data_IF_611160874907
#
_entry.id   IF_611160874907
#
_cell.length_a   1.000
_cell.length_b   1.000
_cell.length_c   1.000
_cell.angle_alpha   90.00
_cell.angle_beta   90.00
_cell.angle_gamma   90.00
#
_symmetry.space_group_name_H-M   'P 1'
#
loop_
_entity.id
_entity.type
_entity.pdbx_description
1 polymer ?
#
# COMPACT_ATOMS: atom_id res chain seq x y z
N UNK A 1 -14.36 11.87 -1.86
CA UNK A 1 -16.02 11.59 -1.93
C UNK A 1 -15.74 10.86 -3.13
N UNK A 2 -16.58 9.65 -3.41
CA UNK A 2 -17.02 8.59 -4.26
C UNK A 2 -17.17 9.18 -5.57
N UNK A 3 -17.57 10.01 -6.04
CA UNK A 3 -17.98 10.96 -7.33
C UNK A 3 -16.21 11.55 -7.84
N UNK A 4 -15.61 11.78 -7.00
CA UNK A 4 -13.81 12.31 -7.18
C UNK A 4 -13.54 10.92 -7.45
N UNK A 5 -13.33 10.38 -6.83
CA UNK A 5 -12.55 9.00 -6.81
C UNK A 5 -13.12 8.40 -9.12
N UNK A 6 -14.36 8.20 -8.66
CA UNK A 6 -14.97 7.36 -10.37
C UNK A 6 -14.83 8.55 -11.16
N UNK A 7 -14.47 9.46 -10.81
CA UNK A 7 -13.89 10.67 -11.83
C UNK A 7 -12.61 10.54 -12.42
N UNK A 8 -11.96 10.38 -11.54
CA UNK A 8 -10.53 10.28 -11.58
C UNK A 8 -10.02 8.78 -12.50
N UNK A 9 -10.79 7.52 -12.06
CA UNK A 9 -10.46 6.58 -12.49
C UNK A 9 -10.13 6.12 -13.73
N UNK A 10 -11.01 6.81 -14.94
CA UNK A 10 -10.60 6.03 -16.12
C UNK A 10 -9.33 6.77 -16.55
N UNK A 11 -8.87 7.86 -15.99
CA UNK A 11 -7.66 8.83 -16.34
C UNK A 11 -6.20 7.93 -15.59
N UNK A 12 -6.76 7.56 -14.18
CA UNK A 12 -5.82 6.49 -13.88
C UNK A 12 -5.14 5.00 -14.69
N UNK A 13 -6.21 5.05 -15.34
CA UNK A 13 -6.63 3.50 -16.07
C UNK A 13 -5.50 3.78 -17.46
N UNK A 14 -6.13 5.04 -17.96
CA UNK A 14 -5.38 5.50 -18.78
C UNK A 14 -3.79 5.78 -19.21
N UNK A 15 -3.17 5.91 -18.19
CA UNK A 15 -1.96 5.66 -17.80
C UNK A 15 -1.32 4.78 -18.10
N UNK A 16 -1.16 3.80 -18.07
CA UNK A 16 -1.14 2.41 -18.64
C UNK A 16 -0.22 1.50 -17.40
N UNK A 17 0.17 1.95 -16.07
CA UNK A 17 1.49 1.85 -15.81
C UNK A 17 1.22 1.06 -14.78
N UNK A 18 -0.06 0.80 -14.25
CA UNK A 18 -0.51 0.40 -12.50
C UNK A 18 -0.91 -1.03 -13.11
N UNK A 19 0.00 -1.93 -12.10
CA UNK A 19 -0.41 -3.06 -12.40
C UNK A 19 -1.39 -3.15 -10.89
N UNK A 20 -1.26 -2.49 -9.90
CA UNK A 20 -2.39 -2.94 -8.71
C UNK A 20 -2.43 -1.10 -8.48
N UNK A 21 -4.01 -1.28 -7.55
CA UNK A 21 -4.19 -0.12 -7.03
C UNK A 21 -4.71 -0.19 -5.59
N UNK A 22 -4.32 0.80 -4.86
CA UNK A 22 -4.95 0.30 -3.67
C UNK A 22 -6.61 1.27 -3.32
N UNK A 23 -7.59 0.76 -3.18
CA UNK A 23 -8.93 1.05 -3.36
C UNK A 23 -9.57 1.33 -2.10
N UNK A 24 -8.79 0.50 -1.05
CA UNK A 24 -10.02 0.36 0.19
C UNK A 24 -8.70 0.33 1.83
N UNK A 25 -9.45 0.90 2.67
CA UNK A 25 -8.68 0.73 3.69
C UNK A 25 -9.97 1.38 4.79
N UNK A 26 -9.19 1.28 6.11
CA UNK A 26 -9.54 2.19 7.03
C UNK A 26 -10.19 3.98 6.96
N UNK A 27 -9.28 4.36 6.87
CA UNK A 27 -9.01 5.78 6.66
C UNK A 27 -10.45 6.14 5.45
N UNK A 28 -10.01 5.44 4.32
CA UNK A 28 -10.96 5.46 3.23
C UNK A 28 -12.68 5.54 3.62
N UNK A 29 -12.76 4.60 4.67
CA UNK A 29 -14.25 4.40 4.78
C UNK A 29 -14.91 4.93 5.60
N UNK A 30 -13.73 5.58 6.98
CA UNK A 30 -13.98 6.68 7.51
C UNK A 30 -14.11 7.68 6.97
N UNK A 31 -13.56 8.38 5.65
CA UNK A 31 -13.62 9.34 4.92
C UNK A 31 -15.40 9.23 4.10
N UNK A 32 -15.81 8.44 3.76
CA UNK A 32 -16.86 7.98 3.44
C UNK A 32 -18.01 8.45 4.34
N UNK A 33 -17.75 7.95 5.87
CA UNK A 33 -18.70 8.15 6.68
C UNK A 33 -19.10 9.33 7.03
N UNK A 34 -17.82 10.20 7.08
CA UNK A 34 -17.64 11.71 7.14
C UNK A 34 -18.70 12.69 6.36
N UNK A 35 -18.82 12.15 5.35
CA UNK A 35 -19.56 12.81 3.99
C UNK A 35 -20.87 12.19 3.61
N UNK A 36 -20.97 11.11 4.66
CA UNK A 36 -22.40 10.59 4.73
C UNK A 36 -22.49 9.69 3.45
N UNK A 37 -21.44 9.16 2.96
CA UNK A 37 -21.17 8.27 2.02
C UNK A 37 -21.34 6.57 2.59
N UNK A 38 -22.25 6.09 1.80
CA UNK A 38 -22.41 4.11 2.58
C UNK A 38 -20.75 3.73 1.78
N UNK A 39 -20.05 3.34 2.59
CA UNK A 39 -18.64 2.71 2.55
C UNK A 39 -18.97 1.52 1.68
N UNK A 40 -19.70 0.59 1.38
CA UNK A 40 -20.30 -0.69 0.73
C UNK A 40 -19.92 -0.51 -0.87
N UNK A 41 -20.99 0.84 -0.97
CA UNK A 41 -21.18 1.66 -2.32
C UNK A 41 -20.17 1.99 -2.38
N UNK A 42 -19.05 2.75 -2.12
CA UNK A 42 -17.87 3.40 -2.38
C UNK A 42 -17.34 2.72 -2.87
N UNK A 43 -16.97 1.74 -2.30
CA UNK A 43 -15.54 0.50 -2.83
C UNK A 43 -16.24 -0.21 -4.14
N UNK A 44 -17.06 -0.60 -4.30
CA UNK A 44 -17.87 -1.07 -5.36
C UNK A 44 -18.12 -0.22 -6.49
N UNK A 45 -18.56 0.68 -6.60
CA UNK A 45 -17.89 1.86 -7.72
C UNK A 45 -16.68 2.06 -8.03
N UNK A 46 -16.05 2.08 -6.72
CA UNK A 46 -14.48 2.98 -7.17
C UNK A 46 -13.44 1.37 -7.43
N UNK A 47 -13.27 0.40 -7.43
CA UNK A 47 -13.07 -0.85 -8.09
C UNK A 47 -13.03 -1.77 -8.97
N UNK A 48 -14.86 -0.92 -9.42
CA UNK A 48 -14.95 -1.68 -10.78
C UNK A 48 -14.20 -1.51 -12.03
N UNK A 49 -14.10 0.02 -12.33
CA UNK A 49 -13.17 0.33 -13.57
C UNK A 49 -11.84 -0.58 -12.94
N UNK A 50 -11.43 -0.28 -12.40
CA UNK A 50 -9.34 -1.17 -12.47
C UNK A 50 -9.93 -3.01 -12.79
N UNK A 51 -11.23 -3.03 -12.05
CA UNK A 51 -11.16 -4.62 -12.30
C UNK A 51 -11.33 -4.80 -14.06
N UNK A 52 -12.52 -4.16 -14.75
CA UNK A 52 -12.70 -3.93 -15.93
C UNK A 52 -11.52 -3.76 -16.91
N UNK A 53 -11.13 -3.33 -16.11
CA UNK A 53 -8.88 -2.70 -16.68
C UNK A 53 -7.95 -3.93 -16.46
N UNK A 54 -8.34 -4.85 -16.00
CA UNK A 54 -7.64 -6.15 -15.10
C UNK A 54 -6.44 -5.44 -14.20
N UNK A 55 -6.73 -4.59 -13.90
CA UNK A 55 -5.61 -4.07 -12.29
C UNK A 55 -6.54 -4.88 -11.03
N UNK A 56 -5.88 -5.09 -10.47
CA UNK A 56 -5.96 -5.63 -9.06
C UNK A 56 -6.09 -4.82 -7.63
N UNK A 57 -6.79 -4.90 -6.93
CA UNK A 57 -7.22 -3.62 -6.36
C UNK A 57 -6.97 -4.10 -4.52
N UNK A 58 -6.31 -3.21 -3.96
CA UNK A 58 -5.84 -4.08 -2.42
C UNK A 58 -6.77 -3.02 -1.72
N UNK A 59 -6.81 -4.08 -0.04
CA UNK A 59 -7.78 -3.43 0.92
C UNK A 59 -6.07 -3.51 1.90
N UNK A 60 -6.13 -2.07 2.84
CA UNK A 60 -5.28 -2.19 3.70
C UNK A 60 -6.09 -2.48 4.85
N UNK A 61 -5.60 -3.88 5.96
CA UNK A 61 -6.74 -4.41 6.56
C UNK A 61 -5.52 -4.59 8.06
N UNK A 62 -6.31 -3.89 9.33
CA UNK A 62 -5.63 -3.63 10.48
C UNK A 62 -5.59 -5.42 11.52
N UNK A 63 -5.28 -6.38 10.76
CA UNK A 63 -5.49 -8.21 11.49
C UNK A 63 -6.76 -8.10 12.26
N UNK A 64 -6.79 -8.48 13.59
CA UNK A 64 -7.39 -8.10 14.78
C UNK A 64 -8.98 -7.24 14.24
N UNK A 65 -8.67 -5.84 13.86
CA UNK A 65 -9.20 -4.78 14.07
C UNK A 65 -9.98 -4.77 12.87
N UNK A 66 -10.10 -5.24 11.64
CA UNK A 66 -10.23 -5.22 9.76
C UNK A 66 -10.18 -3.88 10.09
N UNK A 67 -10.85 -2.80 9.95
CA UNK A 67 -11.07 -1.44 9.15
C UNK A 67 -11.23 -0.49 10.34
N UNK A 68 -11.38 -1.26 11.69
CA UNK A 68 -11.48 -0.29 12.59
C UNK A 68 -10.61 -0.35 13.53
N UNK A 69 -10.60 0.60 14.71
CA UNK A 69 -9.44 1.05 16.01
C UNK A 69 -9.51 -0.10 16.51
N UNK A 70 -10.27 -0.72 16.56
CA UNK A 70 -10.51 -1.83 18.11
C UNK A 70 -11.25 -3.13 18.08
N UNK A 71 -10.79 -4.72 18.26
CA UNK A 71 -10.99 -6.06 18.08
C UNK A 71 -12.23 -6.22 17.43
N UNK A 72 -12.28 -6.70 16.45
CA UNK A 72 -13.85 -7.25 15.82
C UNK A 72 -13.57 -8.96 16.06
N UNK A 73 -14.85 -9.68 16.44
CA UNK A 73 -15.19 -10.90 16.64
C UNK A 73 -14.60 -11.51 15.65
N UNK A 74 -14.20 -12.81 15.49
CA UNK A 74 -13.45 -13.73 14.78
C UNK A 74 -14.55 -14.22 13.83
N UNK A 75 -15.66 -14.12 13.84
CA UNK A 75 -16.78 -14.72 12.92
C UNK A 75 -17.24 -13.31 11.94
N UNK A 76 -17.26 -12.29 12.62
CA UNK A 76 -17.39 -11.03 11.76
C UNK A 76 -16.07 -10.65 11.02
N UNK A 77 -14.76 -11.36 11.32
CA UNK A 77 -13.56 -10.80 10.55
C UNK A 77 -13.83 -11.88 9.44
N UNK A 78 -14.14 -13.02 9.87
CA UNK A 78 -14.30 -13.89 8.67
C UNK A 78 -15.19 -13.30 7.51
N UNK A 79 -16.79 -12.72 7.91
CA UNK A 79 -17.52 -12.54 7.49
C UNK A 79 -16.78 -11.32 6.31
N UNK A 80 -16.29 -10.28 6.73
CA UNK A 80 -15.93 -8.92 6.06
C UNK A 80 -15.05 -10.04 5.05
N UNK A 81 -14.06 -10.23 5.06
CA UNK A 81 -12.90 -10.77 4.31
C UNK A 81 -14.22 -11.64 2.99
N UNK A 82 -14.96 -12.05 2.85
CA UNK A 82 -16.25 -12.37 1.91
C UNK A 82 -16.56 -11.29 1.04
N UNK A 83 -17.43 -10.39 1.98
CA UNK A 83 -17.57 -9.09 2.22
C UNK A 83 -17.13 -8.39 0.66
N UNK A 84 -15.68 -7.58 1.26
CA UNK A 84 -14.84 -7.26 0.82
C UNK A 84 -14.28 -7.79 -0.67
N UNK A 85 -14.21 -9.23 -0.98
CA UNK A 85 -13.95 -9.85 -2.04
C UNK A 85 -14.91 -9.57 -2.80
N UNK A 86 -16.40 -9.96 -2.31
CA UNK A 86 -17.31 -9.52 -2.88
C UNK A 86 -17.56 -7.71 -3.60
N UNK A 87 -17.10 -6.95 -3.26
CA UNK A 87 -17.10 -5.42 -3.24
C UNK A 87 -16.13 -5.12 -4.20
N UNK A 88 -15.40 -6.23 -4.73
CA UNK A 88 -14.10 -6.13 -5.79
C UNK A 88 -12.74 -5.97 -5.34
N UNK A 89 -12.53 -6.29 -3.99
CA UNK A 89 -11.11 -6.46 -3.18
C UNK A 89 -9.83 -7.63 -3.70
N UNK A 90 -9.06 -7.40 -4.49
CA UNK A 90 -8.59 -8.57 -4.73
C UNK A 90 -7.49 -9.18 -3.70
N UNK A 91 -6.87 -7.89 -2.88
CA UNK A 91 -5.40 -8.07 -1.96
C UNK A 91 -5.99 -7.58 -0.83
N UNK A 92 -5.54 -8.44 0.07
CA UNK A 92 -5.99 -7.62 1.39
C UNK A 92 -4.69 -7.87 1.80
N UNK A 93 -4.13 -6.31 2.28
CA UNK A 93 -2.79 -6.14 2.87
C UNK A 93 -2.67 -6.03 4.68
N UNK A 94 -2.54 -7.16 5.27
CA UNK A 94 -3.22 -7.24 6.26
C UNK A 94 -1.43 -6.85 7.23
N UNK A 95 -1.90 -5.97 8.44
CA UNK A 95 -0.80 -5.97 9.30
C UNK A 95 -1.21 -5.88 10.34
N UNK A 96 0.00 -5.72 11.45
CA UNK A 96 -0.41 -5.63 12.86
C UNK A 96 1.35 -4.70 13.12
N UNK A 97 0.72 -3.70 13.93
CA UNK A 97 1.78 -2.45 14.39
C UNK A 97 2.77 -3.27 15.28
N UNK A 98 1.83 -4.30 16.12
CA UNK A 98 3.27 -4.54 16.99
C UNK A 98 4.24 -5.49 16.23
N UNK A 99 3.68 -6.05 15.27
CA UNK A 99 4.58 -7.63 14.52
C UNK A 99 3.83 -8.02 15.09
N UNK A 100 3.04 -8.74 15.44
CA UNK A 100 2.52 -10.27 16.68
C UNK A 100 1.88 -10.99 15.19
N UNK A 101 2.75 -12.46 15.13
CA UNK A 101 2.32 -12.81 13.92
C UNK A 101 0.55 -13.85 14.75
N UNK A 102 0.87 -13.65 15.92
CA UNK A 102 -0.60 -14.21 15.86
C UNK A 102 -1.72 -13.61 15.62
N UNK A 103 -1.61 -12.20 15.70
CA UNK A 103 -2.76 -11.32 15.04
C UNK A 103 -2.77 -11.39 13.82
N UNK A 104 -1.91 -11.98 13.08
CA UNK A 104 -2.17 -11.82 11.24
C UNK A 104 -2.34 -12.82 11.13
N UNK A 105 -2.32 -14.18 11.90
CA UNK A 105 -2.62 -15.69 11.46
C UNK A 105 -3.65 -16.13 10.94
N UNK A 106 -4.87 -15.30 12.16
CA UNK A 106 -6.34 -15.88 11.40
C UNK A 106 -6.56 -15.08 10.34
N UNK A 107 -6.27 -13.46 9.85
CA UNK A 107 -6.52 -13.19 8.71
C UNK A 107 -6.10 -13.84 7.61
N UNK A 108 -4.42 -14.04 7.81
CA UNK A 108 -4.43 -14.77 6.28
C UNK A 108 -5.64 -16.17 6.22
N UNK A 109 -5.98 -17.07 7.25
CA UNK A 109 -6.60 -18.02 6.96
C UNK A 109 -8.51 -17.57 6.18
N UNK A 110 -8.42 -16.52 6.77
CA UNK A 110 -9.60 -15.81 6.74
C UNK A 110 -10.06 -15.31 5.00
N UNK A 111 -9.20 -14.72 4.82
CA UNK A 111 -8.66 -13.96 3.10
C UNK A 111 -8.60 -15.09 2.17
N UNK A 112 -7.72 -16.31 2.30
CA UNK A 112 -7.43 -17.57 1.65
C UNK A 112 -8.81 -18.21 1.60
N UNK A 113 -9.83 -18.26 2.86
CA UNK A 113 -11.03 -18.99 2.55
C UNK A 113 -12.17 -17.83 1.68
N UNK A 114 -11.37 -16.72 1.98
CA UNK A 114 -12.61 -15.86 0.55
C UNK A 114 -12.13 -15.68 -0.51
N UNK A 115 -11.18 -16.44 -0.94
CA UNK A 115 -11.07 -16.11 -2.46
C UNK A 115 -10.13 -15.16 -2.70
N UNK A 116 -9.28 -14.54 -1.65
CA UNK A 116 -8.68 -13.41 -1.64
C UNK A 116 -6.52 -13.60 -1.50
N UNK A 117 -6.07 -12.78 -2.46
CA UNK A 117 -4.61 -12.88 -2.11
C UNK A 117 -4.38 -11.95 -0.42
N UNK A 118 -3.86 -12.82 -0.29
CA UNK A 118 -3.01 -12.67 1.69
C UNK A 118 -1.85 -12.22 1.00
N UNK A 119 -1.94 -10.73 1.55
CA UNK A 119 -0.22 -10.30 1.69
C UNK A 119 -0.01 -9.49 2.90
N UNK A 120 0.99 -10.76 3.60
CA UNK A 120 1.20 -10.12 4.85
C UNK A 120 2.17 -8.67 5.60
N UNK A 121 2.23 -8.02 6.39
CA UNK A 121 3.20 -6.85 6.01
C UNK A 121 3.88 -7.36 7.22
N UNK A 122 5.19 -7.03 6.59
CA UNK A 122 5.96 -6.42 7.85
C UNK A 122 6.47 -4.78 8.60
N UNK A 123 5.73 -4.45 9.78
CA UNK A 123 5.87 -2.76 9.83
C UNK A 123 7.58 -3.01 10.06
N UNK A 124 8.00 -1.94 9.76
CA UNK A 124 9.68 -1.25 9.61
C UNK A 124 9.30 -0.50 11.12
N UNK A 125 9.83 -0.78 11.76
CA UNK A 125 10.68 0.19 12.67
C UNK A 125 12.09 0.58 13.21
N UNK A 126 13.05 1.38 13.77
CA UNK A 126 13.95 1.00 14.42
C UNK A 126 14.48 1.09 15.33
N UNK A 127 14.92 -0.16 16.18
CA UNK A 127 15.58 -0.10 17.17
C UNK A 127 16.67 -1.42 17.47
N UNK A 128 17.32 -1.55 18.60
CA UNK A 128 18.13 -2.78 19.17
C UNK A 128 17.42 -4.01 18.57
N UNK A 129 16.19 -4.71 18.46
CA UNK A 129 15.41 -5.79 18.16
C UNK A 129 15.16 -5.55 17.13
N UNK A 130 14.44 -4.62 16.05
CA UNK A 130 14.05 -4.59 14.73
C UNK A 130 15.39 -4.95 13.73
N UNK A 131 15.62 -5.98 13.79
CA UNK A 131 17.24 -6.29 12.88
C UNK A 131 16.62 -7.13 11.87
N UNK A 132 17.93 -7.15 11.00
CA UNK A 132 17.02 -7.87 9.41
C UNK A 132 16.69 -8.99 9.70
N UNK A 133 17.42 -9.56 10.61
CA UNK A 133 17.24 -11.13 10.83
C UNK A 133 15.92 -11.68 11.47
N UNK A 134 15.22 -10.31 12.41
CA UNK A 134 13.94 -10.08 13.24
C UNK A 134 13.06 -9.71 11.93
N UNK A 135 13.56 -9.48 11.12
CA UNK A 135 12.39 -9.18 9.50
C UNK A 135 12.41 -10.76 8.92
N UNK A 136 13.11 -11.02 8.52
CA UNK A 136 13.49 -12.38 7.89
C UNK A 136 12.37 -13.13 8.83
N UNK A 137 12.92 -13.98 9.42
CA UNK A 137 12.65 -14.64 10.63
C UNK A 137 11.00 -14.59 10.38
N UNK A 138 9.96 -13.45 10.79
CA UNK A 138 8.98 -12.96 11.03
C UNK A 138 8.15 -13.03 9.07
N UNK A 139 8.49 -12.91 8.46
CA UNK A 139 8.74 -13.11 6.85
C UNK A 139 8.58 -14.53 6.52
N UNK A 140 9.59 -15.02 7.11
CA UNK A 140 9.77 -16.90 6.88
C UNK A 140 7.88 -17.81 7.29
N UNK A 141 7.77 -16.87 9.12
CA UNK A 141 6.88 -17.52 9.86
C UNK A 141 5.46 -17.18 8.82
N UNK A 142 5.12 -16.35 8.41
CA UNK A 142 4.10 -15.71 7.91
C UNK A 142 3.98 -16.87 6.59
N UNK A 143 4.95 -16.89 5.91
CA UNK A 143 5.01 -17.44 4.59
C UNK A 143 5.18 -18.82 4.90
N UNK A 144 5.32 -19.39 5.65
CA UNK A 144 4.73 -21.05 6.50
C UNK A 144 3.46 -21.16 6.97
N UNK A 145 2.82 -19.96 7.42
CA UNK A 145 1.53 -19.78 7.54
C UNK A 145 0.22 -19.79 6.62
N UNK A 146 1.07 -19.09 5.68
CA UNK A 146 0.41 -19.81 3.76
C UNK A 146 0.05 -18.12 3.57
N UNK A 147 0.76 -17.07 3.65
CA UNK A 147 0.60 -16.02 3.36
C UNK A 147 1.46 -16.20 1.85
N UNK A 148 0.32 -15.42 0.68
CA UNK A 148 0.74 -15.42 -0.69
C UNK A 148 1.08 -14.21 -0.80
N UNK A 149 1.55 -13.62 -0.27
CA UNK A 149 2.69 -12.13 -0.11
C UNK A 149 3.24 -11.96 0.71
N UNK A 150 4.67 -10.98 0.58
CA UNK A 150 4.91 -10.24 1.47
C UNK A 150 5.09 -8.66 1.19
N UNK A 151 5.00 -7.78 2.22
CA UNK A 151 5.04 -6.18 2.30
C UNK A 151 5.77 -5.45 3.54
N UNK A 152 7.11 -5.12 2.71
CA UNK A 152 8.10 -4.56 3.41
C UNK A 152 7.04 -3.08 3.46
N UNK A 153 6.63 -3.14 5.01
CA UNK A 153 6.17 -1.60 5.27
C UNK A 153 6.93 -0.90 5.98
N UNK A 154 6.86 0.04 5.34
CA UNK A 154 7.58 1.69 5.80
C UNK A 154 6.77 2.51 5.78
N UNK A 155 5.84 2.39 7.20
CA UNK A 155 5.17 3.46 7.50
C UNK A 155 5.67 4.92 7.42
N UNK A 156 6.42 4.79 7.96
CA UNK A 156 6.98 6.31 8.89
C UNK A 156 8.22 6.36 7.68
N UNK A 157 8.84 5.73 6.76
CA UNK A 157 10.21 6.01 5.68
C UNK A 157 11.53 6.23 6.41
N UNK A 158 11.60 5.26 7.47
CA UNK A 158 12.98 5.31 8.74
C UNK A 158 13.24 3.83 8.78
N UNK A 159 12.89 2.98 7.87
CA UNK A 159 13.76 1.79 6.84
C UNK A 159 14.97 2.16 6.07
N UNK A 160 16.20 1.82 6.59
CA UNK A 160 17.43 2.01 6.11
C UNK A 160 18.01 1.04 5.12
N UNK A 161 18.23 1.67 3.76
CA UNK A 161 18.07 1.24 2.37
C UNK A 161 18.76 0.09 2.48
N UNK A 162 19.75 -0.14 2.99
CA UNK A 162 20.73 -1.28 2.76
C UNK A 162 19.97 -2.52 3.78
N UNK A 163 19.89 -2.10 5.31
CA UNK A 163 19.16 -3.08 5.85
C UNK A 163 17.89 -3.65 5.04
N UNK A 164 16.99 -2.98 4.21
CA UNK A 164 15.84 -3.00 3.95
C UNK A 164 15.98 -4.28 2.08
N UNK A 165 16.93 -3.69 1.88
CA UNK A 165 17.42 -5.10 0.62
C UNK A 165 18.07 -6.07 1.00
N UNK A 166 19.02 -6.12 2.36
CA UNK A 166 19.34 -7.45 2.64
C UNK A 166 17.63 -8.27 3.61
N UNK A 167 16.75 -7.73 3.94
CA UNK A 167 15.38 -8.45 4.17
C UNK A 167 15.25 -8.74 2.97
N UNK A 168 14.61 -8.16 2.25
CA UNK A 168 14.44 -8.82 0.22
C UNK A 168 14.97 -10.36 0.02
N UNK A 169 16.59 -9.75 -0.16
CA UNK A 169 17.36 -10.58 -0.86
C UNK A 169 17.35 -11.95 0.66
N UNK A 170 17.31 -12.04 1.67
CA UNK A 170 17.38 -13.19 2.73
C UNK A 170 15.82 -13.95 2.08
N UNK A 171 15.12 -13.12 2.20
CA UNK A 171 13.50 -13.49 1.97
C UNK A 171 13.54 -14.43 0.80
N UNK A 172 14.00 -13.81 -0.26
CA UNK A 172 14.34 -14.02 -1.69
C UNK A 172 15.10 -15.65 -1.96
N UNK A 173 16.00 -15.68 -0.89
CA UNK A 173 17.19 -16.48 -0.90
C UNK A 173 16.30 -17.83 -0.81
N UNK A 174 15.18 -17.88 0.27
CA UNK A 174 14.51 -19.11 0.56
C UNK A 174 13.26 -19.62 0.22
N UNK A 175 12.67 -18.17 -0.92
CA UNK A 175 11.47 -18.42 -1.38
C UNK A 175 11.74 -17.25 -2.42
N UNK A 176 12.08 -18.03 -3.50
CA UNK A 176 12.27 -16.76 -4.92
C UNK A 176 10.92 -16.39 -5.33
N UNK A 177 10.35 -17.53 -5.61
CA UNK A 177 8.95 -17.17 -6.09
C UNK A 177 7.84 -16.18 -5.44
N UNK A 178 8.01 -16.04 -4.01
CA UNK A 178 7.32 -15.27 -3.52
C UNK A 178 7.14 -13.74 -3.48
N UNK A 179 6.31 -13.34 -4.46
CA UNK A 179 6.08 -11.67 -4.64
C UNK A 179 6.04 -10.68 -3.03
N UNK A 180 7.28 -9.91 -3.73
CA UNK A 180 7.35 -9.04 -2.56
C UNK A 180 7.09 -7.34 -2.97
N UNK A 181 6.37 -7.19 -2.33
CA UNK A 181 6.12 -5.49 -2.46
C UNK A 181 6.48 -4.56 -0.97
N UNK A 182 7.22 -3.28 -1.62
CA UNK A 182 7.70 -2.25 -0.99
C UNK A 182 6.91 -0.85 -0.71
N UNK A 183 6.29 -1.13 -0.09
CA UNK A 183 5.72 -0.09 0.77
C UNK A 183 5.84 1.44 1.40
N UNK A 184 6.47 2.34 1.46
CA UNK A 184 7.50 3.43 2.06
C UNK A 184 6.99 5.05 1.63
N UNK A 185 6.35 5.67 2.85
CA UNK A 185 6.77 7.23 3.05
C UNK A 185 7.79 8.02 2.53
N UNK A 186 7.54 9.08 2.18
CA UNK A 186 8.77 9.58 1.43
C UNK A 186 9.41 10.87 2.80
N UNK A 187 8.68 10.85 4.27
CA UNK A 187 9.08 11.82 4.77
C UNK A 187 10.29 11.94 5.25
N UNK A 188 10.97 10.95 6.19
CA UNK A 188 12.65 11.58 6.04
C UNK A 188 13.58 11.75 5.20
N UNK A 189 13.23 11.02 3.71
CA UNK A 189 13.83 10.86 2.96
C UNK A 189 14.60 9.79 2.19
N UNK A 190 14.66 8.77 3.00
CA UNK A 190 15.13 7.34 2.31
C UNK A 190 14.78 6.73 2.00
N UNK A 191 13.78 7.01 1.47
CA UNK A 191 12.74 6.05 0.07
C UNK A 191 13.06 5.72 -0.91
N UNK A 192 13.46 7.03 -1.43
CA UNK A 192 14.54 6.63 -2.79
C UNK A 192 15.41 5.63 -3.06
N UNK A 193 15.80 5.89 -2.04
CA UNK A 193 17.50 4.97 -2.13
C UNK A 193 17.07 3.59 -1.86
N UNK A 194 15.74 3.58 -0.80
CA UNK A 194 15.57 2.02 -0.53
C UNK A 194 14.57 2.13 -1.61
N UNK A 195 14.16 2.11 -2.74
CA UNK A 195 13.57 1.55 -3.51
C UNK A 195 14.43 0.87 -4.12
N UNK A 196 15.48 1.63 -4.92
CA UNK A 196 16.92 0.90 -5.17
C UNK A 196 17.71 -0.38 -4.43
N UNK A 197 17.81 -0.21 -3.02
CA UNK A 197 18.04 -1.44 -2.62
C UNK A 197 16.77 -2.71 -2.37
N UNK A 198 15.83 -2.65 -2.26
CA UNK A 198 14.92 -3.52 -2.49
C UNK A 198 14.61 -3.68 -3.53
N UNK A 199 14.54 -3.15 -5.32
CA UNK A 199 14.51 -3.78 -6.21
C UNK A 199 15.80 -4.63 -6.88
N UNK A 200 17.17 -4.20 -6.11
CA UNK A 200 18.43 -4.87 -6.47
C UNK A 200 18.46 -6.44 -5.70
N UNK A 201 17.79 -6.48 -4.61
CA UNK A 201 17.61 -7.68 -4.08
C UNK A 201 16.07 -8.39 -4.49
N UNK A 202 15.33 -8.35 -5.91
CA UNK A 202 14.55 -8.57 -6.22
C UNK A 202 12.81 -8.62 -5.71
N UNK A 203 12.68 -7.18 -4.87
CA UNK A 203 11.19 -6.90 -4.90
C UNK A 203 10.40 -6.80 -6.41
N UNK A 204 9.10 -7.21 -6.16
CA UNK A 204 8.45 -7.70 -7.41
C UNK A 204 7.29 -6.13 -7.96
N UNK A 205 7.13 -5.21 -6.62
CA UNK A 205 6.31 -4.49 -6.48
C UNK A 205 7.01 -3.36 -5.60
N UNK A 206 6.45 -1.69 -6.54
CA UNK A 206 6.97 -0.46 -5.71
C UNK A 206 5.79 0.38 -5.67
N UNK A 207 5.21 0.70 -4.37
CA UNK A 207 4.07 1.40 -4.07
C UNK A 207 4.69 2.79 -4.48
N UNK A 208 4.32 3.66 -5.52
CA UNK A 208 4.46 5.00 -5.50
C UNK A 208 2.85 5.72 -5.11
N UNK A 209 3.49 7.22 -5.31
CA UNK A 209 2.28 8.07 -5.57
C UNK A 209 2.25 9.08 -6.66
N UNK A 210 1.80 9.95 -6.69
CA UNK A 210 1.25 11.43 -7.74
C UNK A 210 1.14 12.24 -7.15
N UNK A 211 2.16 13.72 -7.97
CA UNK A 211 1.69 15.08 -7.86
C UNK A 211 0.15 15.02 -7.88
N UNK A 212 -0.60 16.10 -6.89
CA UNK A 212 0.31 16.94 -5.91
C UNK A 212 0.23 16.20 -4.82
N UNK A 213 -0.06 14.74 -4.47
CA UNK A 213 -0.40 13.99 -3.32
C UNK A 213 0.89 12.94 -2.69
N UNK A 214 1.94 13.24 -3.85
CA UNK A 214 3.31 12.49 -3.30
C UNK A 214 3.67 12.96 -2.61
N UNK A 215 5.45 12.88 -2.22
CA UNK A 215 6.31 13.27 -1.41
C UNK A 215 6.07 13.74 0.31
N UNK A 216 6.44 14.14 0.82
CA UNK A 216 6.22 13.91 2.75
C UNK A 216 5.83 12.98 3.17
N UNK A 217 4.33 13.51 3.27
CA UNK A 217 3.72 11.84 4.59
C UNK A 217 3.20 11.30 3.15
N UNK A 218 3.04 11.29 1.98
CA UNK A 218 2.87 10.56 1.01
C UNK A 218 4.04 9.67 0.66
N UNK A 219 3.85 8.98 -0.76
CA UNK A 219 4.68 7.73 -1.24
C UNK A 219 5.80 8.75 -2.45
N UNK A 220 6.94 8.19 -2.66
CA UNK A 220 7.86 8.92 -3.59
C UNK A 220 7.00 8.74 -4.69
N UNK A 221 7.00 10.10 -5.55
CA UNK A 221 6.23 9.98 -6.78
C UNK A 221 6.74 9.56 -8.00
N UNK A 222 5.64 8.67 -8.30
CA UNK A 222 5.41 8.22 -9.74
C UNK A 222 6.90 8.49 -10.78
N UNK A 223 6.94 9.48 -11.45
CA UNK A 223 7.62 9.58 -12.81
C UNK A 223 9.61 9.85 -11.92
N UNK A 224 9.45 10.39 -10.42
CA UNK A 224 11.23 10.29 -10.33
C UNK A 224 11.61 8.81 -10.14
N UNK A 225 10.34 7.75 -9.15
CA UNK A 225 10.43 6.45 -9.48
C UNK A 225 11.07 5.99 -10.40
N UNK A 226 10.43 5.98 -11.65
CA UNK A 226 10.00 5.55 -13.28
C UNK A 226 11.76 6.03 -13.64
N UNK A 227 12.00 7.39 -13.47
CA UNK A 227 13.07 7.90 -13.72
C UNK A 227 14.07 7.10 -13.28
N UNK A 228 14.39 7.14 -11.77
CA UNK A 228 15.19 6.56 -11.23
C UNK A 228 15.71 4.87 -11.76
N UNK A 229 14.53 4.46 -11.69
CA UNK A 229 14.85 2.99 -12.31
C UNK A 229 15.15 2.78 -13.63
N UNK A 230 14.68 3.64 -14.61
CA UNK A 230 15.03 3.71 -15.87
C UNK A 230 16.55 3.62 -15.91
N UNK A 231 16.75 4.76 -15.28
CA UNK A 231 18.68 4.84 -15.41
C UNK A 231 19.47 3.90 -14.54
N UNK A 232 19.11 2.97 -13.77
CA UNK A 232 19.27 1.84 -13.19
C UNK A 232 19.55 0.49 -13.54
N UNK A 233 18.94 1.09 -15.26
CA UNK A 233 18.63 -0.51 -15.88
C UNK A 233 17.61 -0.97 -15.99
N UNK A 234 16.48 -0.82 -15.40
CA UNK A 234 15.17 -1.16 -14.58
C UNK A 234 14.29 -1.56 -16.03
N UNK A 235 13.59 -2.33 -16.64
CA UNK A 235 12.29 -2.25 -17.43
C UNK A 235 11.30 -1.85 -16.46
N UNK A 236 11.01 -1.17 -16.97
CA UNK A 236 9.43 -0.11 -16.29
C UNK A 236 8.40 0.42 -16.93
N UNK A 237 7.34 0.08 -17.04
CA UNK A 237 6.06 0.54 -17.66
C UNK A 237 6.34 2.22 -18.11
N UNK A 238 5.83 2.25 -19.57
CA UNK A 238 5.97 3.58 -19.58
C UNK A 238 4.90 3.82 -19.42
N UNK A 239 4.50 5.55 -19.15
CA UNK A 239 3.10 6.46 -18.88
C UNK A 239 2.20 6.88 -19.83
N UNK A 240 1.36 6.84 -20.15
CA UNK A 240 0.94 7.68 -20.85
C UNK A 240 0.53 9.26 -20.08
N UNK A 241 1.75 9.93 -20.64
CA UNK A 241 1.97 11.42 -20.11
C UNK A 241 0.33 12.29 -19.97
N UNK A 242 -0.39 12.18 -21.24
CA UNK A 242 -1.38 13.30 -21.25
C UNK A 242 -2.27 12.79 -20.13
N UNK A 243 -3.10 11.28 -19.93
CA UNK A 243 -3.08 11.47 -18.82
C UNK A 243 -3.11 11.29 -17.22
N UNK A 244 -1.41 11.04 -17.62
CA UNK A 244 -0.95 11.67 -16.09
C UNK A 244 -1.42 13.12 -15.57
N UNK A 245 -1.17 13.95 -16.71
CA UNK A 245 -1.46 15.13 -16.62
C UNK A 245 -2.70 15.57 -16.05
N UNK A 246 -3.91 14.47 -16.79
CA UNK A 246 -5.66 14.85 -16.57
C UNK A 246 -4.94 14.22 -14.94
N UNK A 247 -4.80 13.48 -14.56
CA UNK A 247 -4.92 12.95 -13.15
C UNK A 247 -4.62 13.84 -12.13
N UNK A 248 -3.81 14.41 -12.51
CA UNK A 248 -3.08 15.41 -11.71
C UNK A 248 -3.62 16.80 -11.18
N UNK A 249 -4.37 17.32 -12.73
CA UNK A 249 -5.15 18.45 -12.64
C UNK A 249 -6.33 18.16 -12.04
N UNK A 250 -7.13 16.97 -12.12
CA UNK A 250 -8.21 16.26 -11.34
C UNK A 250 -7.80 16.38 -9.55
N UNK A 251 -7.37 15.82 -9.85
CA UNK A 251 -6.64 15.43 -8.08
C UNK A 251 -6.29 16.96 -7.27
N UNK A 252 -5.52 17.89 -7.82
CA UNK A 252 -5.35 19.29 -7.79
C UNK A 252 -6.48 20.21 -7.50
N UNK A 253 -8.07 19.87 -8.40
CA UNK A 253 -8.95 20.71 -8.41
C UNK A 253 -9.97 20.00 -6.84
N UNK A 254 -9.73 18.66 -6.57
CA UNK A 254 -10.38 18.16 -5.46
C UNK A 254 -9.62 18.43 -3.76
N UNK A 255 -8.30 18.43 -4.23
CA UNK A 255 -7.52 19.59 -2.92
C UNK A 255 -7.92 20.73 -2.57
N UNK A 256 -7.92 21.67 -3.84
CA UNK A 256 -8.14 22.97 -3.63
C UNK A 256 -9.53 23.11 -2.83
N UNK A 257 -10.60 22.09 -2.94
CA UNK A 257 -11.62 22.00 -2.58
C UNK A 257 -11.57 21.83 -0.99
N UNK A 258 -10.67 21.06 -0.32
CA UNK A 258 -10.21 20.54 1.18
C UNK A 258 -8.80 21.10 1.52
N UNK A 259 -8.13 21.06 0.93
CA UNK A 259 -6.90 21.95 1.56
C UNK A 259 -6.80 23.26 2.37
N UNK A 260 -7.59 23.60 1.53
CA UNK A 260 -7.92 25.66 2.17
C UNK A 260 -8.43 25.46 3.22
N UNK A 261 -9.53 23.98 3.68
CA UNK A 261 -10.61 24.03 5.06
C UNK A 261 -10.16 22.94 5.62
N UNK A 262 -9.28 21.82 6.03
CA UNK A 262 -8.82 20.83 6.46
C UNK A 262 -7.50 20.92 7.12
N UNK A 263 -6.71 20.89 6.05
CA UNK A 263 -5.10 20.65 5.67
C UNK A 263 -4.25 21.72 6.06
N UNK A 264 -3.82 22.26 6.92
CA UNK A 264 -2.46 23.64 7.37
C UNK A 264 -1.26 23.00 6.88
N UNK A 265 -0.79 23.91 5.52
CA UNK A 265 0.42 23.71 4.51
C UNK A 265 1.64 23.25 5.63
N UNK A 266 1.39 23.69 6.51
CA UNK A 266 2.73 23.48 7.88
C UNK A 266 2.36 21.94 8.13
N UNK A 267 1.77 20.89 8.13
CA UNK A 267 1.21 19.72 8.36
C UNK A 267 2.06 18.88 7.76
N UNK A 268 2.78 19.48 6.14
CA UNK A 268 3.05 18.67 5.63
C UNK A 268 4.73 18.64 5.76
N UNK A 269 5.40 19.43 6.46
CA UNK A 269 6.52 19.30 7.04
C UNK A 269 7.20 18.13 7.90
N UNK A 270 7.63 18.12 7.67
CA UNK A 270 8.24 16.43 8.30
C UNK A 270 9.35 16.86 8.61
N UNK A 271 9.59 16.86 10.35
CA UNK A 271 10.75 17.12 11.29
C UNK A 271 11.78 16.14 11.19
N UNK A 272 12.95 16.57 10.50
CA UNK A 272 14.04 15.78 10.42
C UNK A 272 14.58 15.19 11.62
N UNK A 273 14.29 15.70 13.34
CA UNK A 273 14.40 15.19 14.32
C UNK A 273 13.68 13.65 14.64
N UNK A 274 12.58 13.04 14.20
CA UNK A 274 12.13 12.31 13.87
C UNK A 274 12.80 11.08 12.90
N UNK A 275 13.72 10.99 12.88
CA UNK A 275 14.87 9.90 12.11
C UNK A 275 15.63 9.37 12.93
#
# INVERSE_FOLDING_TARGET
RVDQLVKVAPAIIEMGCFARVETNGGGFEQVNLLFGENPNRAVREWTKPFHEAGIQTHMLDRALNGLRMSPVPADVRKLFYKVKKAQGTDITRTFCGLNDVRNIAPSITYAKEAGMISQCSLCITHSPIHTVEYYTNMALELIKLGADEICIKDMAGIGRPVSLGKIVANIKAVHPDIPIQYHSHAGPGFNMASILEVCEAGCDYIDVGMEPLSWGTGHADLLSVQAMLKDAGYQVPEINMEAYMKVRALIQEFMDDFLGLYISPKNRLMNSLLI
#
